data_IF_979097686487
#
_entry.id   IF_979097686487
#
_cell.length_a   1.000
_cell.length_b   1.000
_cell.length_c   1.000
_cell.angle_alpha   90.00
_cell.angle_beta   90.00
_cell.angle_gamma   90.00
#
_symmetry.space_group_name_H-M   'P 1'
#
loop_
_entity.id
_entity.type
_entity.pdbx_description
1 polymer ?
#
# COMPACT_ATOMS: atom_id res chain seq x y z
N UNK A 1 -13.93 -17.19 -3.44
CA UNK A 1 -13.46 -17.24 -2.27
C UNK A 1 -12.85 -15.88 -1.37
N UNK A 2 -13.06 -16.11 -0.30
CA UNK A 2 -13.27 -15.20 0.50
C UNK A 2 -11.63 -14.91 0.66
N UNK A 3 -11.18 -13.86 0.55
CA UNK A 3 -9.69 -13.52 0.65
C UNK A 3 -9.46 -13.01 1.59
N UNK A 4 -8.41 -13.66 2.61
CA UNK A 4 -8.09 -13.12 3.92
C UNK A 4 -7.33 -12.35 4.03
N UNK A 5 -7.05 -11.43 5.29
CA UNK A 5 -6.27 -10.32 5.24
C UNK A 5 -5.50 -10.33 6.47
N UNK A 6 -3.94 -10.13 6.40
CA UNK A 6 -3.62 -9.70 7.88
C UNK A 6 -3.37 -8.34 8.21
N UNK A 7 -4.15 -7.19 8.72
CA UNK A 7 -3.85 -6.20 9.59
C UNK A 7 -3.08 -5.85 10.09
N UNK A 8 -1.76 -4.40 9.80
CA UNK A 8 -0.69 -4.31 10.66
C UNK A 8 -0.92 -2.58 11.01
N UNK A 9 -0.78 -2.17 12.02
CA UNK A 9 -0.80 -0.66 12.00
C UNK A 9 -0.04 -0.17 12.37
N UNK A 10 0.28 1.30 12.25
CA UNK A 10 1.71 2.21 12.63
C UNK A 10 2.99 1.99 11.54
N UNK A 11 3.16 1.77 10.76
CA UNK A 11 3.82 0.91 9.96
C UNK A 11 4.83 2.23 8.84
N UNK A 12 4.18 3.68 9.26
CA UNK A 12 4.79 4.73 8.58
C UNK A 12 6.54 4.35 7.98
N UNK A 13 7.28 3.90 9.31
CA UNK A 13 8.66 3.82 8.89
C UNK A 13 8.79 2.72 8.31
N UNK A 14 7.92 1.75 8.19
CA UNK A 14 8.03 0.62 8.09
C UNK A 14 8.10 -0.10 6.55
N UNK A 15 8.00 1.31 5.68
CA UNK A 15 7.76 0.85 4.77
C UNK A 15 8.15 1.62 3.57
N UNK A 16 8.60 1.29 2.54
CA UNK A 16 9.16 1.98 0.93
C UNK A 16 8.15 1.90 0.29
N UNK A 17 7.64 2.96 -0.60
CA UNK A 17 6.94 2.73 -1.69
C UNK A 17 7.47 3.23 -2.90
N UNK A 18 8.81 3.36 -2.67
CA UNK A 18 9.68 4.10 -4.31
C UNK A 18 9.23 3.57 -5.75
N UNK A 19 9.69 1.80 -5.41
CA UNK A 19 9.71 1.23 -6.37
C UNK A 19 8.38 0.52 -6.52
N UNK A 20 6.98 0.72 -5.91
CA UNK A 20 5.92 0.01 -6.17
C UNK A 20 5.26 0.50 -7.18
N UNK A 21 4.10 -0.33 -7.65
CA UNK A 21 3.20 -0.05 -8.25
C UNK A 21 1.76 0.11 -7.80
N UNK A 22 1.22 1.03 -8.13
CA UNK A 22 0.08 2.11 -7.36
C UNK A 22 -1.24 1.64 -8.60
N UNK A 23 -2.30 1.08 -8.05
CA UNK A 23 -3.75 1.08 -8.47
C UNK A 23 -4.58 1.89 -8.70
N UNK A 24 -5.74 1.98 -8.61
CA UNK A 24 -6.73 3.41 -8.22
C UNK A 24 -7.19 3.61 -7.07
N UNK A 25 -6.91 4.16 -6.67
CA UNK A 25 -7.07 4.71 -5.17
C UNK A 25 -9.14 4.83 -5.21
N UNK A 26 -9.18 4.35 -4.21
CA UNK A 26 -10.82 4.29 -3.65
C UNK A 26 -10.89 4.97 -2.49
N UNK A 27 -11.57 7.02 -2.50
CA UNK A 27 -12.12 7.02 -1.11
C UNK A 27 -13.67 7.33 -1.27
N UNK A 28 -14.02 7.03 0.60
CA UNK A 28 -14.98 6.62 0.64
C UNK A 28 -15.23 7.12 2.22
N UNK A 29 -15.62 8.57 2.45
CA UNK A 29 -15.90 8.99 4.04
C UNK A 29 -14.63 9.46 4.46
N UNK A 30 -14.08 9.17 5.73
CA UNK A 30 -13.05 9.58 5.70
C UNK A 30 -12.00 8.51 5.97
N UNK A 31 -11.68 7.93 4.66
CA UNK A 31 -10.69 6.87 4.58
C UNK A 31 -10.71 6.82 3.32
N UNK A 32 -9.35 5.99 3.00
CA UNK A 32 -8.69 5.92 1.35
C UNK A 32 -7.98 4.38 1.93
N UNK A 33 -8.55 3.72 0.61
CA UNK A 33 -7.58 2.55 0.10
C UNK A 33 -6.87 2.84 -1.08
N UNK A 34 -5.65 1.87 -0.77
CA UNK A 34 -4.82 1.99 -2.24
C UNK A 34 -3.98 0.86 -2.14
N UNK A 35 -4.49 0.01 -3.52
CA UNK A 35 -3.99 -0.77 -3.61
C UNK A 35 -2.32 -0.83 -4.51
N UNK A 36 -1.44 -1.90 -3.77
CA UNK A 36 0.00 -1.50 -3.89
C UNK A 36 0.49 -2.96 -4.37
N UNK A 37 1.35 -2.84 -5.35
CA UNK A 37 2.43 -4.40 -5.66
C UNK A 37 3.56 -3.76 -5.40
N UNK A 38 4.72 -5.18 -5.28
CA UNK A 38 6.42 -3.86 -5.23
C UNK A 38 6.21 -2.95 -3.71
N UNK A 39 5.62 -3.59 -2.55
CA UNK A 39 5.82 -2.51 -1.72
C UNK A 39 6.69 -3.03 -0.64
N UNK A 40 7.74 -2.00 -0.54
CA UNK A 40 9.40 -2.69 -0.05
C UNK A 40 9.01 -2.55 1.67
N UNK A 41 9.57 -2.97 2.44
CA UNK A 41 9.27 -3.37 3.95
C UNK A 41 11.05 -3.37 4.36
N UNK A 42 11.00 -2.76 5.53
CA UNK A 42 12.26 -2.87 5.72
C UNK A 42 12.25 -3.60 7.80
N UNK A 43 12.27 -2.56 8.44
CA UNK A 43 12.26 -2.90 9.81
C UNK A 43 10.82 -3.55 10.48
N UNK A 44 10.48 -4.13 9.86
CA UNK A 44 8.48 -4.57 10.07
C UNK A 44 8.99 -6.12 10.82
N UNK A 45 7.73 -6.76 11.59
CA UNK A 45 7.60 -7.82 12.18
C UNK A 45 7.42 -9.05 10.90
N UNK A 46 6.74 -8.29 9.72
CA UNK A 46 6.71 -9.44 8.74
C UNK A 46 8.79 -9.40 7.90
N UNK A 47 9.37 -8.45 8.22
CA UNK A 47 10.51 -8.90 7.62
C UNK A 47 11.70 -9.03 8.41
N UNK A 48 11.74 -10.42 9.24
CA UNK A 48 12.72 -10.52 10.32
C UNK A 48 14.32 -10.30 10.16
N UNK A 49 14.28 -9.93 8.77
CA UNK A 49 15.68 -9.86 8.43
C UNK A 49 16.05 -8.92 8.92
N UNK A 50 15.53 -7.19 8.59
CA UNK A 50 16.32 -6.34 8.34
C UNK A 50 16.43 -5.85 7.20
N UNK A 51 16.46 -6.30 5.77
CA UNK A 51 17.30 -6.06 4.90
C UNK A 51 15.90 -5.64 4.15
N UNK A 52 15.63 -4.46 3.30
CA UNK A 52 14.35 -4.77 2.35
C UNK A 52 14.40 -5.46 1.35
N UNK A 53 13.10 -6.21 1.96
CA UNK A 53 12.21 -7.27 1.15
C UNK A 53 10.96 -6.39 0.74
N UNK A 54 10.26 -7.40 -0.29
CA UNK A 54 9.26 -6.75 -1.46
C UNK A 54 7.94 -7.57 -1.17
N UNK A 55 6.60 -6.79 -0.80
CA UNK A 55 5.32 -8.18 -0.59
C UNK A 55 5.25 -8.09 -2.01
N UNK A 56 4.41 -9.01 -2.97
CA UNK A 56 3.92 -9.15 -3.96
C UNK A 56 2.45 -8.47 -4.17
N UNK A 57 2.39 -8.26 -3.11
CA UNK A 57 0.47 -7.50 -3.07
C UNK A 57 -0.05 -7.25 -1.85
N UNK A 58 -0.46 -5.97 -1.78
CA UNK A 58 -0.90 -5.46 -0.55
C UNK A 58 -1.87 -4.16 -0.74
N UNK A 59 -2.68 -4.08 0.45
CA UNK A 59 -3.60 -2.68 0.24
C UNK A 59 -2.76 -1.55 1.86
N UNK A 60 -2.74 -0.65 1.87
CA UNK A 60 -2.32 0.88 2.53
C UNK A 60 -3.90 1.24 2.73
N UNK A 61 -4.33 1.15 4.11
CA UNK A 61 -5.53 2.00 4.22
C UNK A 61 -5.38 2.94 5.34
N UNK A 62 -6.10 4.21 5.09
CA UNK A 62 -5.94 5.44 5.78
C UNK A 62 -7.26 5.89 6.37
N UNK A 63 -7.23 5.92 7.38
CA UNK A 63 -8.83 6.13 8.24
C UNK A 63 -8.36 7.76 9.02
N UNK A 64 -9.81 7.91 8.97
CA UNK A 64 -9.69 9.55 9.59
C UNK A 64 -8.70 10.37 8.84
N UNK A 65 -8.51 10.63 6.93
CA UNK A 65 -7.91 11.16 6.64
C UNK A 65 -7.97 12.82 6.59
N UNK A 66 -7.54 13.52 6.38
CA UNK A 66 -8.06 15.52 6.64
C UNK A 66 -7.34 15.88 6.00
N UNK A 67 -6.39 15.47 4.73
CA UNK A 67 -5.49 16.13 3.94
C UNK A 67 -4.89 15.00 2.84
N UNK A 68 -5.40 15.15 1.64
CA UNK A 68 -4.41 14.59 0.85
C UNK A 68 -3.92 15.97 -0.33
N UNK A 69 -2.41 15.66 -0.47
CA UNK A 69 -1.86 15.89 -1.35
C UNK A 69 -1.74 14.81 -2.72
N UNK A 70 -1.08 15.39 -4.14
CA UNK A 70 -1.39 14.71 -5.12
C UNK A 70 -0.14 15.54 -5.87
N UNK A 71 1.17 15.14 -6.12
CA UNK A 71 2.54 15.41 -6.99
C UNK A 71 2.95 17.07 -6.10
N UNK A 72 2.64 16.90 -4.78
CA UNK A 72 2.95 18.25 -4.09
C UNK A 72 4.35 17.44 -3.53
N UNK A 73 5.39 18.88 -3.95
CA UNK A 73 6.77 18.78 -3.07
C UNK A 73 7.28 19.42 -2.22
N UNK A 74 6.05 20.06 -1.42
CA UNK A 74 5.27 20.51 -0.11
C UNK A 74 4.82 19.58 0.56
N UNK A 75 6.13 19.27 1.69
CA UNK A 75 6.70 18.47 2.53
C UNK A 75 5.07 18.66 3.58
N UNK A 76 3.75 17.63 3.51
CA UNK A 76 2.93 18.06 4.90
C UNK A 76 3.56 17.70 5.86
N UNK A 77 3.56 19.18 6.69
CA UNK A 77 3.88 19.53 8.49
C UNK A 77 2.93 19.31 9.24
N UNK A 78 2.28 18.44 9.92
CA UNK A 78 1.13 18.44 10.91
C UNK A 78 1.85 19.51 11.70
N UNK A 79 0.82 20.60 12.47
CA UNK A 79 0.79 20.92 13.68
C UNK A 79 0.32 19.84 14.70
N UNK A 80 -0.04 18.77 14.21
CA UNK A 80 -0.97 18.06 15.54
C UNK A 80 -0.53 16.64 15.38
N UNK A 81 -0.24 16.39 16.48
CA UNK A 81 1.03 15.32 16.59
C UNK A 81 -0.20 14.22 16.82
N UNK A 82 -1.64 13.94 17.08
CA UNK A 82 -2.33 12.78 17.50
C UNK A 82 -1.58 12.27 15.48
N UNK A 83 -2.27 13.62 14.75
CA UNK A 83 -2.32 12.71 12.93
C UNK A 83 -0.62 12.47 12.50
N UNK A 84 -0.69 11.48 11.46
CA UNK A 84 0.38 10.48 10.71
C UNK A 84 0.61 11.05 9.14
N UNK A 85 1.43 11.11 8.77
CA UNK A 85 1.80 11.32 7.45
C UNK A 85 2.29 9.92 6.35
N UNK A 86 1.91 9.70 5.69
CA UNK A 86 2.25 8.47 5.16
C UNK A 86 2.83 9.31 3.22
N UNK A 87 3.86 8.48 3.43
CA UNK A 87 4.34 9.21 1.62
C UNK A 87 3.84 7.61 1.18
N UNK A 88 3.18 7.80 -0.42
CA UNK A 88 2.92 6.96 -1.21
C UNK A 88 3.36 7.07 -2.65
N UNK A 89 4.61 7.35 -2.63
CA UNK A 89 5.34 7.18 -3.73
C UNK A 89 5.09 6.31 -4.76
N UNK A 90 5.23 5.95 -6.30
CA UNK A 90 5.81 5.13 -7.40
C UNK A 90 5.23 5.22 -8.35
N UNK A 91 5.61 4.99 -9.48
CA UNK A 91 5.51 5.12 -10.91
C UNK A 91 4.95 6.23 -11.25
N UNK A 92 4.66 6.38 -12.93
CA UNK A 92 3.80 7.44 -13.50
C UNK A 92 2.44 7.93 -12.96
N UNK A 93 1.82 7.76 -11.60
CA UNK A 93 0.60 7.91 -11.35
C UNK A 93 0.53 9.16 -10.20
N UNK A 94 2.38 9.09 -10.27
CA UNK A 94 2.65 10.70 -9.43
C UNK A 94 2.70 10.62 -8.19
N UNK A 95 2.66 11.22 -6.81
CA UNK A 95 3.53 10.87 -5.60
C UNK A 95 1.88 11.44 -4.61
N UNK A 96 1.64 10.80 -4.05
CA UNK A 96 0.70 10.90 -2.80
C UNK A 96 0.90 11.08 -1.54
N UNK A 97 0.62 12.20 -1.04
CA UNK A 97 0.45 12.48 0.60
C UNK A 97 -0.84 12.20 0.99
N UNK A 98 -0.79 11.16 2.62
CA UNK A 98 -1.73 11.42 2.92
C UNK A 98 -1.76 11.99 4.57
N UNK A 99 -2.60 12.86 5.18
CA UNK A 99 -2.65 13.44 6.69
C UNK A 99 -3.96 12.45 7.09
N UNK A 100 -3.68 11.39 7.93
CA UNK A 100 -4.47 10.67 9.24
C UNK A 100 -4.30 10.07 10.33
N UNK A 101 -5.70 9.68 10.73
CA UNK A 101 -5.50 9.58 11.96
C UNK A 101 -5.19 7.86 12.47
N UNK A 102 -4.99 7.19 11.58
CA UNK A 102 -4.35 5.74 11.66
C UNK A 102 -4.09 5.11 9.97
N UNK A 103 -2.97 4.60 9.91
CA UNK A 103 -2.49 3.84 8.56
C UNK A 103 -2.39 2.33 8.95
N UNK A 104 -3.02 1.66 8.04
CA UNK A 104 -3.05 0.27 8.24
C UNK A 104 -2.74 -0.20 6.98
N UNK A 105 -1.12 -1.49 6.98
CA UNK A 105 -0.76 -2.03 5.79
C UNK A 105 -1.92 -4.10 5.96
N UNK A 106 -2.50 -3.84 5.32
CA UNK A 106 -3.55 -5.36 4.79
C UNK A 106 -2.35 -6.15 3.57
N UNK A 107 -2.38 -6.99 4.25
CA UNK A 107 -1.59 -8.14 3.57
C UNK A 107 -2.66 -9.14 3.57
N UNK A 108 -2.54 -10.03 2.01
CA UNK A 108 -2.89 -11.08 2.09
C UNK A 108 -2.46 -12.44 2.55
N UNK A 109 -3.12 -13.21 3.20
CA UNK A 109 -2.81 -14.10 3.67
C UNK A 109 -1.79 -14.96 2.95
N UNK A 110 -2.25 -14.99 1.58
CA UNK A 110 -1.70 -15.88 0.82
C UNK A 110 -0.07 -14.84 0.06
N UNK A 111 0.44 -14.05 0.97
CA UNK A 111 1.24 -12.76 0.31
C UNK A 111 2.40 -13.58 0.19
N UNK A 112 3.54 -13.01 -0.71
CA UNK A 112 4.99 -13.27 -0.99
C UNK A 112 5.66 -12.36 -0.41
N UNK A 113 6.84 -12.82 0.49
CA UNK A 113 7.91 -11.54 0.72
C UNK A 113 9.25 -12.31 -0.58
N UNK A 114 9.78 -11.06 -1.14
CA UNK A 114 11.07 -11.54 -1.76
C UNK A 114 11.66 -10.33 -1.87
N UNK A 115 13.57 -11.14 -1.61
CA UNK A 115 14.55 -10.22 -1.62
C UNK A 115 14.58 -8.71 -2.87
N UNK A 116 13.80 -9.62 -3.79
CA UNK A 116 13.94 -8.59 -4.95
C UNK A 116 12.64 -8.10 -5.60
N UNK A 117 12.36 -7.43 -6.45
CA UNK A 117 11.04 -6.75 -6.89
C UNK A 117 10.20 -7.91 -7.65
N UNK A 118 9.31 -7.44 -7.66
CA UNK A 118 7.84 -7.58 -8.09
C UNK A 118 7.56 -6.67 -9.42
N UNK A 119 7.31 -7.27 -10.73
CA UNK A 119 7.44 -6.65 -11.84
C UNK A 119 5.91 -6.80 -12.34
N UNK A 120 4.75 -6.29 -12.38
CA UNK A 120 3.54 -6.93 -12.87
C UNK A 120 3.46 -6.78 -14.60
N UNK A 121 4.48 -5.89 -14.95
CA UNK A 121 4.27 -6.01 -16.28
C UNK A 121 5.51 -5.94 -17.12
N UNK A 122 5.82 -5.92 -18.15
CA UNK A 122 6.92 -5.85 -19.08
C UNK A 122 6.99 -4.40 -19.15
N UNK A 123 8.52 -3.89 -18.59
CA UNK A 123 9.13 -3.32 -18.76
C UNK A 123 10.20 -2.88 -20.25
N UNK A 124 10.26 -1.71 -20.58
CA UNK A 124 11.87 -1.79 -21.45
C UNK A 124 13.02 -2.64 -20.62
N UNK A 125 13.04 -2.18 -19.07
CA UNK A 125 14.07 -2.65 -18.64
C UNK A 125 13.95 -4.03 -17.99
N UNK A 126 12.93 -4.64 -17.80
CA UNK A 126 12.48 -5.99 -16.73
C UNK A 126 11.56 -6.48 -17.33
N UNK A 127 11.72 -7.77 -17.23
CA UNK A 127 10.27 -8.84 -17.17
C UNK A 127 9.11 -9.36 -16.22
N UNK A 128 7.96 -8.96 -16.16
CA UNK A 128 6.81 -9.55 -15.72
C UNK A 128 7.03 -10.66 -15.23
N UNK A 129 7.47 -10.76 -13.99
CA UNK A 129 7.56 -12.06 -12.37
C UNK A 129 6.48 -12.59 -12.19
N UNK A 130 5.40 -11.46 -12.22
CA UNK A 130 4.01 -12.15 -11.58
C UNK A 130 3.08 -12.81 -12.25
N UNK A 131 1.98 -13.13 -12.27
CA UNK A 131 1.21 -14.34 -13.31
C UNK A 131 -0.02 -12.64 -13.22
N UNK A 132 -0.24 -12.28 -14.55
CA UNK A 132 -1.03 -11.37 -15.50
C UNK A 132 -2.59 -11.49 -14.88
N UNK A 133 -3.17 -12.98 -14.58
CA UNK A 133 -4.37 -13.18 -14.06
C UNK A 133 -4.31 -13.03 -12.55
N UNK A 134 -3.38 -13.02 -11.77
CA UNK A 134 -3.10 -12.73 -10.58
C UNK A 134 -3.12 -11.09 -10.30
N UNK A 135 -2.34 -10.45 -11.07
CA UNK A 135 -2.05 -8.88 -11.27
C UNK A 135 -3.35 -8.75 -11.51
N UNK A 136 -4.29 -8.54 -12.77
CA UNK A 136 -5.76 -8.26 -12.55
C UNK A 136 -6.78 -8.69 -12.14
N UNK A 137 -6.80 -9.83 -11.33
CA UNK A 137 -7.36 -10.57 -10.26
C UNK A 137 -7.05 -9.36 -8.99
N UNK A 138 -6.19 -9.14 -8.62
CA UNK A 138 -5.80 -7.90 -7.30
C UNK A 138 -6.30 -6.82 -7.75
N UNK A 139 -6.17 -6.51 -9.15
CA UNK A 139 -6.83 -4.87 -8.78
C UNK A 139 -8.57 -5.01 -9.15
N UNK A 140 -8.90 -5.72 -9.08
CA UNK A 140 -10.34 -5.87 -9.81
C UNK A 140 -11.03 -6.33 -7.83
N UNK A 141 -10.26 -6.26 -6.39
CA UNK A 141 -10.75 -7.00 -5.12
C UNK A 141 -10.76 -5.83 -4.73
N UNK A 142 -10.47 -4.46 -4.96
CA UNK A 142 -10.50 -3.30 -4.39
C UNK A 142 -11.88 -3.08 -3.56
N UNK A 143 -13.16 -2.96 -3.95
CA UNK A 143 -14.53 -2.85 -3.66
C UNK A 143 -14.87 -3.82 -2.78
N UNK A 144 -14.28 -5.27 -2.76
CA UNK A 144 -14.54 -6.13 -2.05
C UNK A 144 -13.70 -6.25 -0.79
N UNK A 145 -12.13 -5.89 -0.89
CA UNK A 145 -11.51 -5.87 0.16
C UNK A 145 -12.48 -4.55 0.89
N UNK A 146 -12.76 -3.40 0.39
CA UNK A 146 -13.63 -2.26 0.98
C UNK A 146 -14.74 -2.48 1.70
N UNK A 147 -15.57 -3.64 1.55
CA UNK A 147 -16.72 -4.27 2.37
C UNK A 147 -16.13 -5.09 3.01
N UNK A 148 -15.16 -5.62 3.48
CA UNK A 148 -14.86 -6.62 4.30
C UNK A 148 -14.29 -5.87 5.50
N UNK A 149 -13.37 -4.72 4.69
CA UNK A 149 -12.64 -3.64 6.49
C UNK A 149 -14.01 -3.24 7.31
N UNK A 150 -14.62 -2.93 6.49
CA UNK A 150 -16.45 -2.34 7.15
C UNK A 150 -17.20 -3.05 7.71
N UNK A 151 -17.19 -4.57 7.43
CA UNK A 151 -17.82 -5.93 8.01
C UNK A 151 -17.54 -5.67 9.51
N UNK A 152 -15.94 -5.38 9.96
CA UNK A 152 -15.59 -5.52 10.60
C UNK A 152 -15.58 -4.47 12.22
N UNK A 153 -17.20 -3.84 11.73
CA UNK A 153 -17.69 -2.76 13.14
C UNK A 153 -17.95 -3.36 14.03
#
# INVERSE_FOLDING_TARGET
>A
MSQEFRAFAAIEDAIDTSESYRGSLVVREDSILVPIINLGISEHVLNPTNKLAYVDFAYLFFKGFSKVLLNSFTDIKSKDTEKRYCYVGGSQAGDLEVECNQTYLLLPTAGRLSPTNWYPDNTPFYKANLDSEQVNSFWNTVDAVWKAINSLK
#
